data_IF_687718295724
#
_entry.id   IF_687718295724
#
_cell.length_a   1.000
_cell.length_b   1.000
_cell.length_c   1.000
_cell.angle_alpha   90.00
_cell.angle_beta   90.00
_cell.angle_gamma   90.00
#
_symmetry.space_group_name_H-M   'P 1'
#
loop_
_entity.id
_entity.type
_entity.pdbx_description
1 polymer ?
#
# COMPACT_ATOMS: atom_id res chain seq x y z
N UNK A 1 10.44 -5.39 2.17
CA UNK A 1 9.72 -4.05 2.18
C UNK A 1 10.22 -2.60 1.33
N UNK A 2 8.54 -2.31 1.49
CA UNK A 2 8.47 -0.88 -0.19
C UNK A 2 8.55 0.33 0.55
N UNK A 3 8.57 0.61 1.39
CA UNK A 3 9.12 2.30 1.91
C UNK A 3 7.19 2.50 2.17
N UNK A 4 6.54 1.76 1.85
CA UNK A 4 4.73 1.95 2.38
C UNK A 4 4.73 1.82 4.05
N UNK A 5 3.40 2.50 4.23
CA UNK A 5 2.73 2.30 5.50
C UNK A 5 2.85 0.93 5.78
N UNK A 6 2.10 0.12 5.17
CA UNK A 6 1.53 -1.17 5.60
C UNK A 6 3.09 -2.27 6.01
N UNK A 7 4.10 -1.81 4.96
CA UNK A 7 5.38 -2.82 5.36
C UNK A 7 6.26 -2.20 7.16
N UNK A 8 5.88 -0.79 6.94
CA UNK A 8 6.46 -0.41 7.91
C UNK A 8 5.74 -0.83 9.17
N UNK A 9 4.22 -0.54 9.04
CA UNK A 9 3.72 -1.49 10.55
C UNK A 9 4.35 -3.19 10.30
N UNK A 10 4.38 -3.52 9.55
CA UNK A 10 4.65 -5.10 9.50
C UNK A 10 6.59 -4.76 10.02
N UNK A 11 7.33 -4.57 10.16
CA UNK A 11 8.52 -4.30 10.33
C UNK A 11 8.25 -4.27 11.84
N UNK A 12 7.96 -3.42 12.45
CA UNK A 12 7.60 -2.63 13.64
C UNK A 12 6.90 -3.67 14.36
N UNK A 13 5.89 -4.38 13.78
CA UNK A 13 5.55 -5.60 15.18
C UNK A 13 6.46 -6.70 14.91
N UNK A 14 7.50 -7.09 14.19
CA UNK A 14 8.64 -7.93 14.11
C UNK A 14 9.43 -7.86 15.30
N UNK A 15 9.51 -6.22 15.14
CA UNK A 15 10.69 -5.92 16.18
C UNK A 15 10.18 -6.05 17.71
N UNK A 16 8.85 -5.29 17.60
CA UNK A 16 8.27 -5.55 19.20
C UNK A 16 7.92 -6.88 19.73
N UNK A 17 8.00 -8.11 18.40
CA UNK A 17 7.70 -9.33 19.24
C UNK A 17 9.54 -10.12 19.44
N UNK A 18 10.58 -8.92 19.51
CA UNK A 18 11.86 -9.96 19.93
C UNK A 18 11.83 -10.56 18.27
N UNK A 19 11.31 -10.96 17.47
CA UNK A 19 11.88 -11.96 16.22
C UNK A 19 13.15 -11.17 15.35
N UNK A 20 14.19 -11.81 15.16
CA UNK A 20 15.14 -11.67 14.22
C UNK A 20 14.30 -11.26 12.87
N UNK A 21 14.28 -10.39 12.28
CA UNK A 21 13.95 -10.64 10.40
C UNK A 21 14.65 -9.48 9.69
N UNK A 22 14.75 -9.90 8.26
CA UNK A 22 15.55 -9.11 7.69
C UNK A 22 13.96 -8.88 6.48
N UNK A 23 14.53 -7.74 5.84
CA UNK A 23 13.80 -7.29 4.46
C UNK A 23 14.44 -8.04 3.29
N UNK A 24 13.29 -8.33 2.60
CA UNK A 24 13.42 -8.07 0.82
C UNK A 24 12.94 -7.24 -0.04
N UNK A 25 13.74 -6.85 -1.02
CA UNK A 25 13.05 -5.81 -1.45
C UNK A 25 13.37 -5.45 -2.95
N UNK A 26 12.40 -5.04 -4.37
CA UNK A 26 12.94 -5.07 -4.94
C UNK A 26 13.06 -3.99 -5.90
N UNK A 27 14.07 -3.13 -6.34
CA UNK A 27 14.54 -2.39 -7.01
C UNK A 27 14.50 -1.00 -6.05
N UNK A 28 14.88 -0.80 -4.55
CA UNK A 28 14.18 -0.09 -3.75
C UNK A 28 14.32 1.35 -4.33
N UNK A 29 13.38 2.23 -4.30
CA UNK A 29 13.06 3.55 -4.33
C UNK A 29 14.03 4.07 -2.99
N UNK A 30 14.24 5.61 -3.21
CA UNK A 30 14.51 6.44 -2.47
C UNK A 30 14.46 6.14 -0.99
N UNK A 31 13.12 6.62 -0.83
CA UNK A 31 11.67 6.51 0.00
C UNK A 31 12.12 4.65 0.75
N UNK A 32 11.98 3.79 -0.29
CA UNK A 32 12.00 2.63 0.24
C UNK A 32 13.39 2.29 1.60
N UNK A 33 14.59 2.64 0.26
CA UNK A 33 15.51 2.59 1.38
C UNK A 33 16.03 2.95 2.58
N UNK A 34 15.45 4.71 2.66
CA UNK A 34 15.30 5.57 3.63
C UNK A 34 14.30 4.40 4.85
N UNK A 35 13.64 3.88 4.41
CA UNK A 35 12.58 3.38 5.36
C UNK A 35 13.22 2.49 6.09
N UNK A 36 13.73 1.79 5.00
CA UNK A 36 14.56 0.62 5.64
C UNK A 36 15.59 0.51 6.15
N UNK A 37 16.37 1.82 6.47
CA UNK A 37 17.58 2.02 7.16
C UNK A 37 17.33 2.72 8.35
N UNK A 38 16.05 3.64 8.28
CA UNK A 38 15.56 4.14 9.41
C UNK A 38 14.67 2.91 10.35
N UNK A 39 14.58 1.98 9.61
CA UNK A 39 14.17 0.76 10.55
C UNK A 39 15.66 -0.68 11.14
N UNK A 40 16.64 0.35 10.77
CA UNK A 40 17.68 -0.67 11.51
C UNK A 40 18.19 -1.84 10.57
N UNK A 41 17.39 -2.24 9.61
CA UNK A 41 17.72 -3.55 8.67
C UNK A 41 19.40 -3.05 8.11
N UNK A 42 20.58 -3.84 8.46
CA UNK A 42 21.86 -3.65 8.09
C UNK A 42 22.15 -4.13 6.40
N UNK A 43 21.31 -5.26 6.33
CA UNK A 43 21.76 -6.14 5.04
C UNK A 43 20.60 -6.60 4.23
N UNK A 44 20.12 -5.61 3.99
CA UNK A 44 18.15 -5.92 3.46
C UNK A 44 18.95 -6.88 1.97
N UNK A 45 18.40 -8.17 1.84
CA UNK A 45 18.02 -8.00 0.69
C UNK A 45 17.61 -7.78 -0.63
N UNK A 46 18.53 -7.19 -1.31
CA UNK A 46 18.49 -6.18 -2.69
C UNK A 46 18.01 -7.30 -3.99
N UNK A 47 16.77 -7.27 -4.36
CA UNK A 47 16.81 -7.92 -6.04
C UNK A 47 16.66 -6.99 -6.87
N UNK A 48 17.08 -7.00 -8.12
CA UNK A 48 17.48 -5.99 -9.33
C UNK A 48 16.67 -6.36 -10.24
N UNK A 49 15.22 -5.79 -10.69
CA UNK A 49 14.87 -6.47 -12.25
C UNK A 49 15.04 -5.41 -13.15
N UNK A 50 15.28 -5.57 -14.30
CA UNK A 50 14.67 -4.73 -15.09
C UNK A 50 13.59 -5.26 -16.17
N UNK A 51 13.27 -4.28 -17.06
CA UNK A 51 12.01 -4.61 -17.83
C UNK A 51 12.59 -4.86 -19.03
N UNK A 52 12.12 -5.93 -20.17
CA UNK A 52 12.52 -6.28 -20.99
C UNK A 52 12.75 -5.15 -22.52
N UNK A 53 13.55 -4.63 -23.18
CA UNK A 53 13.40 -3.62 -24.08
C UNK A 53 12.44 -3.75 -24.73
N UNK A 54 12.45 -4.94 -25.47
CA UNK A 54 11.51 -5.78 -26.47
C UNK A 54 9.72 -5.26 -26.19
N UNK A 55 10.01 -5.62 -24.43
CA UNK A 55 7.94 -4.95 -24.23
C UNK A 55 7.91 -3.75 -24.49
N UNK A 56 9.54 -3.19 -24.18
CA UNK A 56 8.59 -1.07 -24.28
C UNK A 56 8.75 -1.09 -25.45
N UNK A 57 9.33 -1.52 -26.78
CA UNK A 57 9.03 -1.53 -28.25
C UNK A 57 7.78 -1.94 -28.27
N UNK A 58 7.17 -3.04 -27.86
CA UNK A 58 6.03 -3.61 -28.15
C UNK A 58 4.51 -2.51 -27.88
N UNK A 59 5.13 -2.06 -26.90
CA UNK A 59 4.08 -1.31 -26.18
C UNK A 59 4.01 0.25 -27.02
N UNK A 60 5.30 0.73 -27.12
CA UNK A 60 5.02 1.53 -28.35
C UNK A 60 4.36 1.73 -29.97
N UNK A 61 4.32 0.38 -30.01
CA UNK A 61 3.75 -0.51 -30.88
C UNK A 61 2.38 -0.68 -30.64
N UNK A 62 1.85 0.01 -29.77
CA UNK A 62 0.01 -0.10 -29.35
C UNK A 62 -0.17 -1.84 -28.98
N UNK A 63 0.98 -2.28 -28.56
CA UNK A 63 0.48 -3.75 -28.34
C UNK A 63 -0.45 -3.15 -26.41
N UNK A 64 -1.38 -4.40 -26.69
CA UNK A 64 -2.10 -4.56 -25.20
C UNK A 64 -0.86 -4.20 -24.11
N UNK A 65 -1.23 -3.69 -23.39
CA UNK A 65 -0.38 -3.54 -21.72
C UNK A 65 -1.70 -3.34 -20.57
N UNK A 66 -1.59 -4.57 -20.38
CA UNK A 66 -2.81 -5.10 -19.05
C UNK A 66 -1.99 -4.92 -17.58
N UNK A 67 -2.65 -5.19 -16.70
CA UNK A 67 -2.50 -5.02 -15.08
C UNK A 67 -1.62 -6.22 -15.50
N UNK A 68 0.05 -5.85 -14.22
CA UNK A 68 0.94 -6.42 -14.26
C UNK A 68 0.21 -7.40 -12.74
N UNK A 69 0.20 -8.62 -11.87
CA UNK A 69 0.07 -8.52 -10.55
C UNK A 69 1.45 -8.68 -9.77
N UNK A 70 1.94 -7.21 -10.32
CA UNK A 70 3.35 -7.33 -9.17
C UNK A 70 3.51 -8.45 -8.06
N UNK A 71 2.58 -8.03 -7.08
CA UNK A 71 2.93 -9.01 -5.79
C UNK A 71 2.75 -10.31 -5.91
N UNK A 72 2.19 -11.22 -7.22
CA UNK A 72 2.53 -12.33 -7.15
C UNK A 72 3.90 -12.49 -7.82
N UNK A 73 4.55 -11.84 -8.51
CA UNK A 73 5.48 -11.92 -9.20
C UNK A 73 6.68 -11.68 -7.51
N UNK A 74 6.46 -10.83 -7.10
CA UNK A 74 7.05 -10.72 -5.73
C UNK A 74 7.11 -11.64 -4.63
N UNK A 75 5.77 -12.70 -4.83
CA UNK A 75 5.45 -13.78 -3.87
C UNK A 75 6.32 -14.77 -4.27
N UNK A 76 6.53 -15.01 -5.22
CA UNK A 76 7.66 -16.42 -6.19
C UNK A 76 9.01 -16.13 -5.85
N UNK A 77 9.55 -14.80 -5.77
CA UNK A 77 10.91 -14.53 -5.78
C UNK A 77 10.95 -14.11 -4.15
N UNK A 78 10.13 -13.66 -3.97
CA UNK A 78 10.44 -13.59 -2.02
C UNK A 78 10.92 -15.30 -1.05
N UNK A 79 9.34 -15.81 -1.71
CA UNK A 79 9.80 -17.77 -1.62
C UNK A 79 11.63 -18.50 -2.20
N UNK A 80 11.58 -17.68 -3.56
CA UNK A 80 13.19 -18.05 -3.86
C UNK A 80 14.33 -17.77 -2.82
N UNK A 81 14.34 -16.26 -2.72
CA UNK A 81 14.86 -15.54 -1.71
C UNK A 81 15.36 -16.38 -0.47
N UNK A 82 13.99 -16.55 0.01
CA UNK A 82 13.81 -17.75 1.39
C UNK A 82 14.74 -18.61 1.47
N UNK A 83 14.71 -19.52 0.19
CA UNK A 83 15.10 -20.72 0.36
C UNK A 83 16.81 -20.26 0.03
N UNK A 84 17.29 -19.77 -0.76
CA UNK A 84 18.35 -19.06 -1.12
C UNK A 84 18.89 -18.74 0.66
N UNK A 85 18.62 -18.09 0.96
CA UNK A 85 18.85 -17.18 2.21
C UNK A 85 18.62 -17.86 3.78
N UNK A 86 18.11 -19.05 3.39
CA UNK A 86 17.94 -20.05 4.85
C UNK A 86 16.46 -19.61 5.76
N UNK A 87 15.48 -18.54 5.34
CA UNK A 87 14.90 -18.43 5.69
C UNK A 87 13.64 -19.36 5.66
N UNK A 88 13.22 -19.52 6.71
CA UNK A 88 11.68 -20.32 6.84
C UNK A 88 10.31 -19.61 6.72
N UNK A 89 10.26 -18.67 6.70
CA UNK A 89 9.24 -17.83 6.54
C UNK A 89 9.51 -16.73 5.90
N UNK A 90 8.32 -16.24 4.72
CA UNK A 90 7.96 -15.12 4.22
C UNK A 90 6.76 -14.70 4.62
N UNK A 91 7.00 -13.40 5.48
CA UNK A 91 5.50 -12.25 5.66
C UNK A 91 5.64 -11.27 4.43
N UNK A 92 4.64 -11.43 4.24
CA UNK A 92 4.31 -9.74 3.73
C UNK A 92 3.41 -8.88 4.39
N UNK A 93 2.98 -7.98 4.12
CA UNK A 93 2.30 -6.85 5.03
C UNK A 93 1.08 -6.34 3.92
N UNK A 94 0.29 -7.55 3.42
CA UNK A 94 -0.69 -7.58 2.83
C UNK A 94 -2.20 -7.23 4.19
N UNK A 95 -2.82 -6.19 3.99
CA UNK A 95 -4.20 -6.11 4.65
C UNK A 95 -5.34 -6.62 4.28
N UNK A 96 -6.20 -6.94 5.54
CA UNK A 96 -7.48 -7.22 4.97
C UNK A 96 -8.79 -6.74 4.37
N UNK A 97 -8.28 -5.14 3.95
CA UNK A 97 -8.85 -4.56 2.55
C UNK A 97 -8.69 -4.89 1.35
N UNK A 98 -7.18 -5.64 1.03
CA UNK A 98 -6.84 -6.05 -0.14
C UNK A 98 -8.03 -7.64 -1.26
N UNK A 99 -8.64 -8.25 -0.07
CA UNK A 99 -9.92 -8.85 -0.38
C UNK A 99 -11.20 -7.93 -1.27
N UNK A 100 -11.44 -6.33 -0.96
CA UNK A 100 -12.53 -6.07 -1.67
C UNK A 100 -12.16 -5.59 -3.38
N UNK A 101 -13.06 -6.29 -4.49
CA UNK A 101 -12.58 -5.50 -5.72
C UNK A 101 -12.69 -4.10 -6.20
N UNK A 102 -12.72 -4.05 -7.75
CA UNK A 102 -12.41 -2.89 -7.99
C UNK A 102 -14.18 -2.36 -8.64
N UNK A 103 -14.83 -3.70 -9.64
CA UNK A 103 -16.31 -3.42 -10.32
C UNK A 103 -15.94 -4.70 -10.22
N UNK A 104 -17.58 -5.25 -11.04
CA UNK A 104 -17.93 -6.14 -11.54
C UNK A 104 -18.08 -5.81 -13.13
N UNK A 105 -17.03 -7.03 -13.97
CA UNK A 105 -17.42 -6.58 -15.70
C UNK A 105 -17.86 -8.13 -15.49
N UNK A 106 -18.46 -8.34 -16.78
CA UNK A 106 -19.25 -9.84 -17.42
C UNK A 106 -19.45 -10.74 -16.44
N UNK A 107 -20.04 -10.28 -14.92
CA UNK A 107 -20.56 -10.87 -13.97
C UNK A 107 -19.24 -11.40 -13.21
N UNK A 108 -18.30 -10.95 -13.16
CA UNK A 108 -16.97 -11.57 -12.36
C UNK A 108 -16.60 -10.21 -11.64
N UNK A 109 -15.71 -10.70 -10.53
CA UNK A 109 -14.93 -9.48 -9.81
C UNK A 109 -13.66 -9.11 -10.21
N UNK A 110 -13.96 -8.12 -10.61
CA UNK A 110 -12.37 -7.48 -11.18
C UNK A 110 -11.87 -7.06 -9.60
N UNK A 111 -10.51 -7.30 -8.90
CA UNK A 111 -9.91 -7.10 -7.75
C UNK A 111 -8.60 -6.93 -9.04
N UNK A 112 -8.43 -5.37 -8.54
CA UNK A 112 -6.25 -5.21 -9.28
C UNK A 112 -5.64 -5.74 -8.31
N UNK A 113 -5.49 -5.59 -7.12
CA UNK A 113 -4.97 -6.34 -5.58
C UNK A 113 -5.50 -7.52 -5.40
N UNK A 114 -6.05 -8.50 -6.36
CA UNK A 114 -6.18 -10.01 -6.12
C UNK A 114 -4.67 -10.93 -6.06
N UNK A 115 -4.01 -10.27 -6.04
CA UNK A 115 -2.50 -11.07 -5.20
C UNK A 115 -1.79 -10.74 -4.20
N UNK A 116 -2.71 -9.75 -3.73
CA UNK A 116 -2.52 -9.49 -2.16
C UNK A 116 -3.76 -10.23 -0.81
N UNK A 117 -4.98 -10.49 -1.89
CA UNK A 117 -6.08 -11.04 -1.11
C UNK A 117 -5.65 -12.21 -0.62
N UNK A 118 -6.59 -12.82 0.83
CA UNK A 118 -6.34 -13.95 1.30
C UNK A 118 -6.93 -15.19 0.35
N UNK A 119 -7.49 -15.13 -0.48
CA UNK A 119 -7.64 -16.09 -1.30
C UNK A 119 -6.25 -16.33 -2.02
N UNK A 120 -5.62 -15.59 -2.62
CA UNK A 120 -4.75 -15.89 -3.60
C UNK A 120 -3.50 -16.41 -2.23
N UNK A 121 -3.25 -15.77 -0.89
CA UNK A 121 -2.47 -16.03 0.17
C UNK A 121 -2.99 -17.60 0.14
N UNK A 122 -3.78 -17.95 0.25
CA UNK A 122 -4.32 -19.14 0.97
C UNK A 122 -3.76 -19.94 -0.36
N UNK A 123 -4.13 -20.31 -1.45
CA UNK A 123 -3.74 -20.71 -2.84
C UNK A 123 -1.77 -20.90 -3.07
N UNK A 124 -1.69 -19.77 -2.76
CA UNK A 124 -0.42 -19.22 -3.53
C UNK A 124 0.64 -20.34 -1.69
N UNK A 125 0.27 -20.40 -0.43
CA UNK A 125 0.56 -21.31 0.23
C UNK A 125 0.46 -22.41 0.48
N UNK A 126 -0.39 -22.76 0.04
CA UNK A 126 -0.67 -24.20 -0.73
C UNK A 126 0.36 -24.65 -1.37
N UNK A 127 0.66 -23.82 -3.04
CA UNK A 127 1.68 -24.33 -3.84
C UNK A 127 3.02 -24.52 -3.68
N UNK A 128 3.33 -23.29 -2.71
CA UNK A 128 4.14 -23.31 -1.91
C UNK A 128 5.14 -24.30 -1.20
N UNK A 129 4.02 -24.93 -0.35
CA UNK A 129 4.38 -25.93 0.41
C UNK A 129 4.30 -27.12 -0.03
N UNK A 130 3.20 -27.62 -1.96
CA UNK A 130 2.85 -28.91 -2.52
C UNK A 130 4.46 -29.02 -3.17
N UNK A 131 5.02 -27.73 -3.70
CA UNK A 131 5.60 -27.79 -5.36
C UNK A 131 6.83 -27.10 -5.12
N UNK A 132 7.52 -26.50 -4.44
CA UNK A 132 8.34 -25.26 -4.30
C UNK A 132 9.17 -25.55 -2.98
N UNK A 133 8.87 -25.29 -1.83
CA UNK A 133 9.80 -25.18 -0.38
C UNK A 133 8.86 -25.89 0.63
N UNK A 134 8.89 -27.05 0.88
CA UNK A 134 7.46 -27.39 2.05
C UNK A 134 8.03 -27.23 3.31
N UNK A 135 9.34 -26.56 3.92
CA UNK A 135 9.73 -25.35 4.76
C UNK A 135 9.31 -24.34 5.27
N UNK A 136 8.58 -23.66 3.38
CA UNK A 136 9.05 -21.61 3.51
C UNK A 136 7.24 -22.09 3.90
N UNK A 137 7.12 -21.34 5.05
CA UNK A 137 5.61 -20.45 5.56
C UNK A 137 5.67 -19.36 4.65
N UNK A 138 4.72 -19.04 3.72
CA UNK A 138 4.25 -17.88 3.14
C UNK A 138 2.77 -17.01 3.84
N UNK A 139 2.76 -16.19 4.47
CA UNK A 139 1.68 -15.51 4.79
C UNK A 139 1.91 -13.85 5.15
N UNK A 140 0.64 -13.32 5.27
CA UNK A 140 0.55 -12.02 5.46
C UNK A 140 0.21 -11.28 6.76
N UNK A 141 1.53 -10.43 7.64
CA UNK A 141 1.36 -10.21 8.48
C UNK A 141 0.01 -9.66 9.52
N UNK A 142 -0.24 -8.77 8.23
CA UNK A 142 -1.39 -7.65 8.34
C UNK A 142 -2.84 -7.94 8.27
N UNK A 143 -2.61 -8.99 7.60
CA UNK A 143 -4.06 -9.81 7.08
C UNK A 143 -5.49 -9.78 8.21
N UNK A 144 -5.73 -9.57 9.68
CA UNK A 144 -6.44 -9.45 10.50
C UNK A 144 -6.86 -7.75 10.15
N UNK A 145 -6.12 -6.81 9.96
CA UNK A 145 -6.33 -5.49 9.82
C UNK A 145 -7.04 -5.07 8.86
N UNK A 146 -7.57 -3.89 9.02
CA UNK A 146 -7.95 -2.95 7.93
C UNK A 146 -7.02 -2.01 7.72
N UNK A 147 -7.11 -1.55 6.79
CA UNK A 147 -5.99 0.18 6.11
C UNK A 147 -6.04 1.52 7.15
N UNK A 148 -7.65 1.64 7.63
CA UNK A 148 -7.53 2.56 8.71
C UNK A 148 -7.18 2.05 10.16
N UNK A 149 -7.44 0.75 10.63
CA UNK A 149 -6.38 0.03 11.57
C UNK A 149 -4.85 0.38 11.48
N UNK A 150 -4.75 0.15 10.17
CA UNK A 150 -3.22 0.25 10.25
C UNK A 150 -2.47 1.76 10.09
N UNK A 151 -3.28 2.24 10.25
CA UNK A 151 -2.91 3.67 9.18
C UNK A 151 -2.98 4.04 11.35
N UNK A 152 -4.06 3.85 12.27
CA UNK A 152 -3.82 3.96 14.04
C UNK A 152 -2.51 3.09 14.09
N UNK A 153 -1.85 2.68 13.62
CA UNK A 153 -1.01 1.79 14.22
C UNK A 153 0.41 2.17 13.71
N UNK A 154 0.56 2.85 12.13
CA UNK A 154 1.65 3.49 11.66
C UNK A 154 1.84 5.01 12.84
N UNK A 155 1.26 5.70 13.25
CA UNK A 155 0.98 6.38 14.11
C UNK A 155 1.99 6.89 15.27
N UNK A 156 2.28 5.89 15.60
CA UNK A 156 2.84 5.28 16.66
C UNK A 156 4.81 5.08 16.42
N UNK A 157 5.04 5.42 14.86
CA UNK A 157 6.25 5.16 14.31
C UNK A 157 6.33 6.61 14.10
N UNK A 158 6.59 8.25 14.45
CA UNK A 158 6.77 9.53 13.75
C UNK A 158 8.18 9.35 13.28
N UNK A 159 9.17 8.47 13.34
CA UNK A 159 10.36 8.45 12.55
C UNK A 159 10.29 8.49 11.47
N UNK A 160 9.27 7.84 11.04
CA UNK A 160 8.79 7.50 9.36
C UNK A 160 8.29 8.81 8.63
N UNK A 161 7.67 9.45 9.38
CA UNK A 161 6.52 10.29 9.06
C UNK A 161 7.49 11.22 7.58
N UNK A 162 8.74 11.42 7.65
CA UNK A 162 9.40 12.16 6.19
C UNK A 162 10.33 11.32 5.46
N UNK A 163 9.78 9.88 5.43
CA UNK A 163 10.65 9.04 4.82
C UNK A 163 9.25 8.14 4.01
N UNK A 164 8.44 7.81 4.51
CA UNK A 164 7.30 6.86 3.52
C UNK A 164 6.83 7.57 2.66
N UNK A 165 6.56 6.71 1.57
CA UNK A 165 5.55 6.70 0.53
C UNK A 165 4.83 5.69 -0.25
N UNK A 166 3.49 5.71 -0.27
CA UNK A 166 2.78 4.97 -1.34
C UNK A 166 2.62 5.42 -2.65
N UNK A 167 3.00 6.19 -3.09
CA UNK A 167 2.57 7.40 -4.03
C UNK A 167 3.47 6.63 -5.67
N UNK A 168 2.90 5.98 -6.12
CA UNK A 168 3.07 5.28 -7.78
C UNK A 168 3.45 6.43 -8.58
N UNK A 169 2.56 7.18 -8.86
CA UNK A 169 2.71 8.81 -9.80
C UNK A 169 4.03 9.41 -8.67
N UNK A 170 4.12 9.55 -7.82
CA UNK A 170 5.23 10.40 -7.15
C UNK A 170 6.50 10.08 -7.57
N UNK A 171 7.08 8.46 -7.42
CA UNK A 171 7.86 8.28 -7.58
C UNK A 171 8.50 8.71 -9.22
N UNK A 172 7.72 8.30 -9.88
CA UNK A 172 7.70 9.22 -11.53
C UNK A 172 8.31 10.17 -11.69
N UNK A 173 7.60 11.40 -10.52
CA UNK A 173 7.71 12.57 -10.94
C UNK A 173 8.91 13.48 -10.08
N UNK A 174 9.61 12.30 -9.27
CA UNK A 174 10.57 13.06 -8.00
C UNK A 174 10.21 13.56 -6.99
N UNK A 175 9.15 12.73 -6.95
CA UNK A 175 8.36 13.57 -5.34
C UNK A 175 7.85 12.62 -4.74
N UNK A 176 7.76 12.67 -3.37
CA UNK A 176 7.03 11.57 -2.31
C UNK A 176 5.82 11.09 -2.60
N UNK A 177 5.03 12.80 -2.70
CA UNK A 177 3.48 12.45 -3.18
C UNK A 177 3.18 13.86 -4.18
N UNK A 178 2.33 13.12 -4.71
CA UNK A 178 1.52 13.55 -6.35
C UNK A 178 0.88 14.48 -5.61
N UNK A 179 -0.06 14.34 -4.61
CA UNK A 179 -1.05 15.09 -4.35
C UNK A 179 -2.44 15.19 -4.85
N UNK A 180 -2.42 14.61 -6.16
CA UNK A 180 -3.53 14.57 -7.23
C UNK A 180 -4.28 12.91 -7.10
N UNK A 181 -3.32 11.74 -6.88
CA UNK A 181 -3.71 10.23 -7.19
C UNK A 181 -4.83 9.98 -5.77
N UNK A 182 -5.68 8.85 -6.38
CA UNK A 182 -6.48 8.17 -4.93
C UNK A 182 -5.74 7.62 -4.04
N UNK A 183 -4.03 7.33 -4.46
CA UNK A 183 -3.43 6.70 -2.92
C UNK A 183 -3.10 8.11 -2.25
N UNK A 184 -2.84 9.16 -3.12
CA UNK A 184 -2.66 10.51 -1.96
C UNK A 184 -3.44 10.38 -0.70
N UNK A 185 -4.56 10.71 -1.69
CA UNK A 185 -6.13 11.23 -1.06
C UNK A 185 -6.28 10.55 0.17
N UNK A 186 -6.61 9.22 -0.31
CA UNK A 186 -6.82 7.62 0.52
C UNK A 186 -5.95 7.61 1.91
N UNK A 187 -4.72 7.97 1.56
CA UNK A 187 -3.32 7.80 2.63
C UNK A 187 -3.78 8.98 3.58
N UNK A 188 -4.04 10.20 2.80
CA UNK A 188 -4.33 11.67 3.64
C UNK A 188 -5.85 11.71 4.86
N UNK A 189 -6.36 11.00 4.20
CA UNK A 189 -8.12 10.50 4.70
C UNK A 189 -7.99 9.66 6.11
N UNK A 190 -6.87 8.39 6.17
CA UNK A 190 -6.82 7.92 6.90
C UNK A 190 -5.94 7.95 7.78
N UNK A 191 -4.75 9.17 7.53
CA UNK A 191 -3.86 9.69 8.97
C UNK A 191 -4.91 11.15 9.42
N UNK A 192 -4.97 12.03 8.59
CA UNK A 192 -6.03 13.04 9.00
C UNK A 192 -6.88 13.03 10.13
N UNK A 193 -7.93 11.97 11.07
CA UNK A 193 -8.71 11.96 12.00
C UNK A 193 -7.37 12.39 13.10
N UNK A 194 -6.24 11.92 13.00
CA UNK A 194 -5.52 10.83 14.26
C UNK A 194 -4.01 12.39 14.18
N UNK A 195 -3.99 12.95 13.05
CA UNK A 195 -2.85 13.61 13.13
C UNK A 195 -3.23 15.61 12.95
N UNK A 196 -2.49 16.50 13.64
CA UNK A 196 -2.38 17.54 13.74
C UNK A 196 -2.62 18.30 11.79
N UNK A 197 -2.97 19.08 11.68
CA UNK A 197 -2.98 19.98 10.03
C UNK A 197 -1.60 20.18 9.93
N UNK A 198 -0.71 20.63 10.92
CA UNK A 198 0.54 21.52 10.22
C UNK A 198 1.62 19.90 10.24
N UNK A 199 1.51 18.83 10.72
CA UNK A 199 2.25 17.42 10.48
C UNK A 199 1.53 16.91 9.08
N UNK A 200 0.18 16.73 8.85
CA UNK A 200 -0.45 16.32 7.91
C UNK A 200 0.31 17.38 6.45
N UNK A 201 0.30 18.62 6.75
CA UNK A 201 0.95 19.54 5.57
C UNK A 201 2.71 19.16 5.49
N UNK A 202 3.27 18.74 6.65
CA UNK A 202 5.19 18.57 6.66
C UNK A 202 4.87 17.30 5.29
N UNK A 203 3.83 15.96 5.58
CA UNK A 203 3.75 15.08 5.12
C UNK A 203 3.75 15.06 3.90
N UNK A 204 2.38 15.76 3.51
CA UNK A 204 2.30 15.89 1.72
C UNK A 204 2.17 16.72 1.22
N UNK A 205 2.86 18.14 1.72
CA UNK A 205 3.31 19.81 1.24
C UNK A 205 2.05 20.03 1.08
N UNK A 206 1.11 19.75 1.52
CA UNK A 206 -0.49 20.44 1.27
C UNK A 206 -1.61 19.81 1.60
N UNK A 207 -2.81 20.45 1.96
CA UNK A 207 -3.75 20.50 2.09
C UNK A 207 -5.21 19.67 1.27
N UNK A 208 -4.80 18.32 1.08
CA UNK A 208 -5.21 17.46 -0.17
C UNK A 208 -6.89 17.90 -0.14
N UNK A 209 -7.20 18.16 1.30
CA UNK A 209 -8.99 18.47 1.64
C UNK A 209 -9.38 19.70 0.84
N UNK A 210 -8.36 20.27 0.85
CA UNK A 210 -9.22 22.10 0.33
C UNK A 210 -8.97 21.74 -1.63
N UNK A 211 -8.29 21.08 -2.05
CA UNK A 211 -8.18 20.62 -3.19
C UNK A 211 -9.24 19.94 -4.16
N UNK A 212 -10.30 20.90 -4.87
CA UNK A 212 -11.34 20.49 -5.15
C UNK A 212 -11.73 19.96 -6.50
N UNK A 213 -10.25 19.90 -6.94
CA UNK A 213 -9.93 18.74 -8.56
C UNK A 213 -9.87 17.12 -7.71
N UNK A 214 -10.04 17.67 -6.37
CA UNK A 214 -10.05 15.94 -6.04
C UNK A 214 -11.51 14.84 -5.37
N UNK A 215 -12.58 16.08 -5.56
CA UNK A 215 -13.95 15.87 -5.25
C UNK A 215 -14.31 14.60 -5.98
N UNK A 216 -14.02 14.26 -7.83
CA UNK A 216 -14.46 12.78 -8.45
C UNK A 216 -13.37 11.63 -7.59
N UNK A 217 -12.57 11.95 -6.99
CA UNK A 217 -11.42 11.09 -6.49
C UNK A 217 -12.41 10.68 -5.31
N UNK A 218 -12.54 11.48 -4.63
CA UNK A 218 -13.25 11.38 -3.48
C UNK A 218 -14.23 10.24 -3.41
N UNK A 219 -15.56 11.05 -4.34
CA UNK A 219 -16.46 10.26 -4.28
C UNK A 219 -16.47 9.02 -5.01
N UNK A 220 -15.46 8.85 -5.75
CA UNK A 220 -15.12 7.38 -6.29
C UNK A 220 -14.43 6.29 -5.08
N UNK A 221 -13.88 6.83 -3.70
CA UNK A 221 -13.22 6.30 -2.35
C UNK A 221 -14.59 6.04 -1.58
N UNK A 222 -15.66 6.67 -1.66
CA UNK A 222 -16.60 6.43 -0.66
C UNK A 222 -18.05 5.70 -1.07
N UNK A 223 -18.39 6.16 -2.40
CA UNK A 223 -19.83 5.70 -3.31
C UNK A 223 -19.97 4.45 -3.88
N UNK A 224 -21.08 3.92 -3.16
CA UNK A 224 -21.04 2.62 -3.14
C UNK A 224 -21.35 2.14 -4.48
N UNK A 225 -21.71 2.94 -5.86
CA UNK A 225 -22.26 2.94 -7.26
C UNK A 225 -20.98 3.59 -8.15
N UNK A 226 -20.13 3.99 -7.65
CA UNK A 226 -18.89 4.23 -8.28
C UNK A 226 -17.95 3.18 -8.07
N UNK A 227 -17.36 2.79 -9.33
CA UNK A 227 -15.94 2.27 -9.65
C UNK A 227 -15.18 1.99 -8.47
N UNK A 228 -14.24 1.31 -7.47
CA UNK A 228 -13.28 1.99 -6.67
C UNK A 228 -12.06 2.18 -7.19
N UNK A 229 -11.61 3.25 -7.16
CA UNK A 229 -10.14 3.27 -8.53
C UNK A 229 -9.02 2.45 -8.34
N UNK A 230 -8.57 2.46 -9.66
CA UNK A 230 -7.48 1.37 -9.84
C UNK A 230 -6.07 1.28 -9.20
N UNK A 231 -6.34 1.81 -7.99
CA UNK A 231 -5.06 2.05 -6.94
C UNK A 231 -5.04 1.52 -6.06
N UNK A 232 -3.87 1.02 -5.02
CA UNK A 232 -3.88 -0.03 -3.81
C UNK A 232 -4.38 0.63 -2.38
N UNK A 233 -6.32 0.84 -2.71
CA UNK A 233 -6.76 1.67 -1.66
C UNK A 233 -7.87 1.11 -1.08
N UNK A 234 -7.82 1.30 0.26
CA UNK A 234 -8.86 0.55 1.37
C UNK A 234 -10.00 0.11 1.17
N UNK A 235 -10.84 -0.38 1.62
CA UNK A 235 -12.40 -0.28 1.32
C UNK A 235 -13.18 0.71 1.14
N UNK A 236 -14.59 0.72 0.41
CA UNK A 236 -15.61 1.51 0.17
C UNK A 236 -15.72 1.98 1.66
N UNK A 237 -15.92 0.98 2.90
CA UNK A 237 -16.50 1.12 3.93
C UNK A 237 -15.16 1.65 5.03
N UNK A 238 -14.15 1.52 4.59
CA UNK A 238 -13.27 2.25 5.42
C UNK A 238 -12.66 3.81 4.87
N UNK A 239 -12.78 3.71 3.77
CA UNK A 239 -12.65 5.33 2.75
C UNK A 239 -14.02 6.52 3.58
N UNK A 240 -15.21 5.78 3.32
CA UNK A 240 -15.99 6.40 4.12
C UNK A 240 -16.24 6.56 5.66
N UNK A 241 -15.78 5.66 6.43
CA UNK A 241 -15.56 6.02 7.84
C UNK A 241 -13.99 7.17 7.95
N UNK A 242 -13.29 7.06 7.45
CA UNK A 242 -11.79 7.70 7.41
C UNK A 242 -12.24 9.27 6.95
N UNK A 243 -13.25 9.66 6.19
CA UNK A 243 -13.96 11.20 5.81
C UNK A 243 -14.38 11.23 6.87
N UNK A 244 -15.67 10.14 7.15
CA UNK A 244 -16.46 10.64 8.29
C UNK A 244 -15.71 11.54 9.53
N UNK A 245 -14.69 10.69 10.19
CA UNK A 245 -13.97 10.84 11.51
C UNK A 245 -13.09 12.42 11.00
N UNK A 246 -12.71 12.25 9.75
CA UNK A 246 -11.71 13.77 9.25
C UNK A 246 -12.95 14.82 9.43
N UNK A 247 -14.32 14.83 8.50
CA UNK A 247 -14.98 15.73 9.20
C UNK A 247 -15.28 15.83 10.63
N UNK A 248 -15.63 14.88 11.08
CA UNK A 248 -16.12 15.33 12.71
C UNK A 248 -14.99 15.93 13.64
N UNK A 249 -13.40 15.87 12.91
CA UNK A 249 -12.66 16.56 13.52
C UNK A 249 -12.44 17.83 13.01
N UNK A 250 -12.89 18.10 11.99
CA UNK A 250 -13.32 19.55 11.63
C UNK A 250 -14.04 20.58 11.76
N UNK A 251 -15.76 19.77 11.51
CA UNK A 251 -16.47 20.58 12.74
C UNK A 251 -16.42 20.96 14.20
N UNK A 252 -15.39 20.17 14.70
CA UNK A 252 -15.16 20.68 16.06
C UNK A 252 -13.95 22.41 16.28
N UNK A 253 -13.42 22.43 14.98
CA UNK A 253 -12.23 22.78 14.92
C UNK A 253 -13.01 24.18 14.40
N UNK A 254 -14.26 24.27 13.94
CA UNK A 254 -14.92 25.51 13.00
C UNK A 254 -14.54 25.83 12.10
N UNK A 255 -13.60 24.82 11.36
CA UNK A 255 -13.94 25.16 9.64
C UNK A 255 -13.38 23.64 8.93
N UNK A 256 -14.77 23.36 8.24
CA UNK A 256 -14.41 22.00 7.40
C UNK A 256 -13.99 22.66 6.04
N UNK A 257 -12.72 21.69 5.37
CA UNK A 257 -12.46 22.04 3.94
C UNK A 257 -13.43 21.18 3.07
N UNK A 258 -13.19 22.21 2.07
CA UNK A 258 -14.24 21.70 0.72
C UNK A 258 -14.40 20.44 0.50
N UNK A 259 -13.35 19.53 0.43
CA UNK A 259 -13.91 17.92 -0.24
C UNK A 259 -14.76 17.58 1.07
N UNK A 260 -14.50 17.83 2.11
CA UNK A 260 -15.46 17.33 3.41
C UNK A 260 -17.01 17.73 3.59
N UNK A 261 -17.11 18.85 3.06
CA UNK A 261 -18.40 19.40 2.90
C UNK A 261 -19.07 19.16 1.62
N UNK A 262 -18.45 18.83 0.75
CA UNK A 262 -19.33 17.98 -0.76
C UNK A 262 -19.41 16.61 -0.80
N UNK A 263 -19.28 15.64 0.08
CA UNK A 263 -19.51 14.25 0.52
C UNK A 263 -20.85 14.10 1.57
#
# INVERSE_FOLDING_TARGET
MAGGRDSIVGAELLKKRGNSFNSFSVNPSREAKAVIKIAGIKNPIIVRRKVDPALLKLNKKGYLNGHTPLTSVLSFLAVFCAALFDFKYVAFSNEKSADEGNLKYLGREINHQYSKSSEFEKKFAAYVKKYLAESINYFSLLRPYTDLEISRMFLKHPKYFNSFSSCNRGVKLGKKWCGECPKCLFVYATLYPFLEKRTMLKIFGGDLFENKKLLPIARALIEPNRPKPFECVGTKKESREAFRLSRAKTEKNGRVPYLLRSI
#
